data_IF_300504811383
#
_entry.id   IF_300504811383
#
_cell.length_a   1.000
_cell.length_b   1.000
_cell.length_c   1.000
_cell.angle_alpha   90.00
_cell.angle_beta   90.00
_cell.angle_gamma   90.00
#
_symmetry.space_group_name_H-M   'P 1'
#
loop_
_entity.id
_entity.type
_entity.pdbx_description
1 polymer ?
#
# COMPACT_ATOMS: atom_id res chain seq x y z
N UNK A 1 -19.11 -3.99 12.24
CA UNK A 1 -18.14 -3.67 13.24
C UNK A 1 -16.99 -4.28 12.13
N UNK A 2 -16.67 -5.39 11.91
CA UNK A 2 -15.53 -6.12 11.43
C UNK A 2 -15.15 -5.18 10.12
N UNK A 3 -16.28 -4.70 8.98
CA UNK A 3 -15.88 -3.42 8.23
C UNK A 3 -15.11 -2.06 8.63
N UNK A 4 -15.47 -1.97 9.41
CA UNK A 4 -14.99 -0.59 9.86
C UNK A 4 -13.56 -0.68 10.58
N UNK A 5 -13.08 -1.73 10.80
CA UNK A 5 -11.62 -1.93 11.02
C UNK A 5 -10.79 -2.35 9.91
N UNK A 6 -11.26 -2.61 8.70
CA UNK A 6 -10.73 -2.31 7.31
C UNK A 6 -10.84 -1.00 6.78
N UNK A 7 -12.13 -0.40 7.29
CA UNK A 7 -11.88 1.20 6.75
C UNK A 7 -11.19 2.13 7.50
N UNK A 8 -10.63 1.67 8.72
CA UNK A 8 -9.54 2.42 9.42
C UNK A 8 -8.42 2.09 8.74
N UNK A 9 -7.85 0.85 8.47
CA UNK A 9 -6.64 0.65 7.84
C UNK A 9 -6.50 1.14 6.65
N UNK A 10 -7.61 1.54 6.06
CA UNK A 10 -7.46 2.13 4.40
C UNK A 10 -7.87 3.09 4.49
N UNK A 11 -8.54 3.99 5.45
CA UNK A 11 -8.73 5.34 6.04
C UNK A 11 -7.30 5.91 6.03
N UNK A 12 -6.80 5.60 7.31
CA UNK A 12 -5.58 5.75 7.71
C UNK A 12 -4.12 5.92 6.68
N UNK A 13 -4.24 4.86 5.35
CA UNK A 13 -3.21 5.10 4.58
C UNK A 13 -3.48 5.56 3.41
N UNK A 14 -4.91 6.17 3.18
CA UNK A 14 -5.19 7.11 2.71
C UNK A 14 -4.99 8.92 2.82
N UNK A 15 -5.55 8.92 4.05
CA UNK A 15 -5.25 9.95 5.06
C UNK A 15 -4.33 11.13 5.19
N UNK A 16 -3.07 10.20 5.36
CA UNK A 16 -2.03 10.74 5.96
C UNK A 16 -1.09 11.41 4.64
N UNK A 17 -1.38 10.68 3.10
CA UNK A 17 -1.02 11.19 2.00
C UNK A 17 -0.80 13.00 1.45
N UNK A 18 -2.34 13.19 2.35
CA UNK A 18 -3.14 14.44 1.93
C UNK A 18 -2.15 15.20 3.58
N UNK A 19 -2.00 15.01 4.49
CA UNK A 19 -1.26 15.66 5.51
C UNK A 19 0.82 15.25 5.56
N UNK A 20 1.13 15.16 4.56
CA UNK A 20 2.60 15.21 4.48
C UNK A 20 3.40 16.12 4.20
N UNK A 21 2.72 17.09 3.45
CA UNK A 21 3.18 18.90 3.09
C UNK A 21 3.51 19.30 4.68
N UNK A 22 2.27 19.08 5.25
CA UNK A 22 1.90 20.20 6.65
C UNK A 22 2.67 19.51 7.53
N UNK A 23 2.81 17.86 7.73
CA UNK A 23 4.01 17.06 8.41
C UNK A 23 5.15 17.57 8.14
N UNK A 24 5.62 17.88 7.14
CA UNK A 24 7.18 18.14 6.73
C UNK A 24 7.62 19.23 7.17
N UNK A 25 6.53 20.47 6.81
CA UNK A 25 6.49 22.07 7.18
C UNK A 25 6.43 22.27 8.81
N UNK A 26 5.50 21.47 9.18
CA UNK A 26 6.17 21.19 11.10
C UNK A 26 6.82 20.85 11.46
N UNK A 27 7.24 19.43 10.77
CA UNK A 27 8.11 18.96 11.83
C UNK A 27 9.83 18.62 11.10
N UNK A 28 10.05 19.78 10.00
CA UNK A 28 11.54 20.00 9.18
C UNK A 28 11.99 18.26 8.74
N UNK A 29 11.07 18.30 7.94
CA UNK A 29 11.17 17.00 7.21
C UNK A 29 11.58 17.08 5.59
N UNK A 30 12.52 16.70 4.90
CA UNK A 30 12.48 16.42 3.69
C UNK A 30 11.88 15.45 3.26
N UNK A 31 11.47 15.68 1.58
CA UNK A 31 10.84 14.69 0.59
C UNK A 31 11.17 13.32 1.02
N UNK A 32 12.63 12.91 1.57
CA UNK A 32 13.06 11.72 1.87
C UNK A 32 12.23 11.01 2.59
N UNK A 33 12.39 12.20 3.81
CA UNK A 33 12.20 11.92 5.49
C UNK A 33 10.29 11.60 5.41
N UNK A 34 9.69 12.20 4.50
CA UNK A 34 8.05 12.19 3.83
C UNK A 34 7.47 10.70 3.57
N UNK A 35 8.74 10.57 2.75
CA UNK A 35 8.22 9.04 2.25
C UNK A 35 8.73 7.98 3.43
N UNK A 36 9.17 8.27 4.27
CA UNK A 36 9.17 7.06 5.30
C UNK A 36 8.43 6.88 6.01
N UNK A 37 7.37 8.36 6.42
CA UNK A 37 6.44 8.44 7.64
C UNK A 37 5.41 7.60 6.43
N UNK A 38 5.03 6.83 5.42
CA UNK A 38 4.69 5.64 4.39
C UNK A 38 5.53 4.82 4.62
N UNK A 39 6.24 4.28 4.55
CA UNK A 39 7.26 3.43 4.40
C UNK A 39 7.19 2.65 5.49
N UNK A 40 7.38 3.26 6.62
CA UNK A 40 7.51 3.00 8.33
C UNK A 40 6.17 2.06 8.37
N UNK A 41 5.09 2.61 7.99
CA UNK A 41 3.73 1.76 8.37
C UNK A 41 3.49 0.78 7.60
N UNK A 42 3.76 0.74 6.15
CA UNK A 42 4.06 -0.17 4.86
C UNK A 42 4.64 -1.65 4.79
N UNK A 43 5.84 -1.46 5.61
CA UNK A 43 6.93 -1.94 5.73
C UNK A 43 6.48 -3.51 7.02
N UNK A 44 6.50 -2.40 7.92
CA UNK A 44 5.78 -3.95 9.18
C UNK A 44 4.42 -4.34 8.46
N UNK A 45 3.67 -3.37 8.07
CA UNK A 45 2.25 -3.90 7.67
C UNK A 45 2.31 -5.36 6.50
N UNK A 46 3.18 -5.48 5.73
CA UNK A 46 3.56 -6.00 4.39
C UNK A 46 4.31 -7.30 4.81
N UNK A 47 5.12 -6.91 5.63
CA UNK A 47 6.09 -8.26 6.35
C UNK A 47 5.73 -8.59 7.30
N UNK A 48 5.05 -8.30 8.12
CA UNK A 48 3.98 -9.23 9.38
C UNK A 48 2.78 -9.46 8.93
N UNK A 49 2.44 -9.27 7.84
CA UNK A 49 0.39 -9.74 7.62
C UNK A 49 0.46 -10.91 7.51
N UNK A 50 1.49 -11.70 6.95
CA UNK A 50 1.36 -13.58 6.81
C UNK A 50 1.69 -13.60 8.52
N UNK A 51 2.36 -13.47 8.47
CA UNK A 51 2.90 -13.91 10.45
C UNK A 51 1.69 -13.57 11.71
N UNK A 52 1.02 -12.07 11.07
CA UNK A 52 -0.51 -12.17 11.87
C UNK A 52 -1.55 -12.75 11.32
N UNK A 53 -2.09 -13.99 9.70
CA UNK A 53 -2.70 -14.40 9.73
C UNK A 53 -1.82 -15.75 11.05
N UNK A 54 -1.21 -16.22 10.75
CA UNK A 54 -0.62 -17.48 11.48
C UNK A 54 -0.97 -17.22 13.09
N UNK A 55 -0.84 -16.04 13.55
CA UNK A 55 -0.86 -15.78 14.83
C UNK A 55 -2.55 -15.40 15.37
N UNK A 56 -3.12 -15.37 14.33
CA UNK A 56 -4.85 -15.30 14.11
C UNK A 56 -5.34 -17.04 14.28
N UNK A 57 -4.89 -17.77 13.58
CA UNK A 57 -4.91 -19.08 13.91
C UNK A 57 -4.50 -19.70 14.70
N UNK A 58 -3.68 -19.26 15.62
CA UNK A 58 -3.19 -20.03 16.96
C UNK A 58 -3.52 -19.46 18.00
N UNK A 59 -3.85 -18.08 18.08
CA UNK A 59 -4.76 -17.81 18.84
C UNK A 59 -5.69 -16.83 19.81
N UNK A 60 -6.53 -16.98 18.03
CA UNK A 60 -7.96 -17.04 17.93
C UNK A 60 -8.38 -15.48 17.19
N UNK A 61 -9.10 -15.56 16.57
CA UNK A 61 -8.82 -14.48 15.65
C UNK A 61 -9.50 -13.42 16.18
N UNK A 62 -10.53 -13.26 17.05
CA UNK A 62 -11.32 -12.49 17.72
C UNK A 62 -10.08 -11.61 19.04
N UNK A 63 -9.37 -12.43 19.69
CA UNK A 63 -8.11 -11.70 20.52
C UNK A 63 -7.12 -11.40 19.15
N UNK A 64 -6.37 -11.33 18.24
CA UNK A 64 -5.56 -11.15 17.77
C UNK A 64 -6.01 -9.53 16.79
N UNK A 65 -7.70 -10.08 16.51
CA UNK A 65 -8.14 -8.69 16.25
C UNK A 65 -8.23 -7.43 17.75
N UNK A 66 -8.85 -7.81 18.42
CA UNK A 66 -8.93 -6.90 19.77
C UNK A 66 -7.41 -6.35 19.76
N UNK A 67 -6.56 -7.02 19.81
CA UNK A 67 -5.31 -6.99 20.20
C UNK A 67 -4.41 -5.70 19.02
N UNK A 68 -4.48 -6.17 18.18
CA UNK A 68 -4.29 -5.36 16.38
C UNK A 68 -5.16 -4.30 16.75
N UNK A 69 -6.27 -3.98 16.82
CA UNK A 69 -6.76 -2.70 16.81
C UNK A 69 -6.75 -1.70 18.19
N UNK A 70 -6.14 -2.41 19.25
CA UNK A 70 -5.83 -1.93 20.73
C UNK A 70 -4.38 -1.10 20.16
N UNK A 71 -3.38 -1.58 19.74
CA UNK A 71 -2.28 -1.30 19.19
C UNK A 71 -1.89 -0.25 18.14
N UNK A 72 -3.06 -0.40 17.08
CA UNK A 72 -3.53 0.57 16.05
C UNK A 72 -3.78 1.90 16.63
N UNK A 73 -4.80 1.82 17.72
CA UNK A 73 -5.63 2.78 18.44
C UNK A 73 -4.43 3.54 19.00
N UNK A 74 -3.45 2.92 19.95
CA UNK A 74 -2.41 3.41 20.83
C UNK A 74 -1.35 3.60 19.66
N UNK A 75 -0.73 3.53 18.41
CA UNK A 75 0.10 4.18 17.70
C UNK A 75 -0.16 5.37 16.72
N UNK A 76 -1.98 5.12 16.73
CA UNK A 76 -2.40 6.22 16.16
C UNK A 76 -2.08 7.46 17.20
N UNK A 77 -2.37 7.21 18.31
CA UNK A 77 -2.33 8.29 19.51
C UNK A 77 -1.10 8.94 19.60
N UNK A 78 -0.37 8.11 19.96
CA UNK A 78 1.48 8.04 19.53
C UNK A 78 1.38 9.19 18.59
N UNK A 79 1.08 8.61 17.27
CA UNK A 79 1.34 9.40 16.03
C UNK A 79 0.75 11.02 15.87
N UNK A 80 -0.40 11.20 16.06
CA UNK A 80 -0.95 12.09 16.42
C UNK A 80 -0.02 13.40 17.50
N UNK A 81 0.22 12.88 18.42
CA UNK A 81 1.48 13.47 19.74
C UNK A 81 2.76 13.65 19.55
N UNK A 82 3.09 13.09 17.70
CA UNK A 82 4.25 13.04 17.60
C UNK A 82 5.57 14.59 18.31
N UNK A 83 5.92 14.99 18.91
CA UNK A 83 6.60 16.13 19.00
C UNK A 83 7.98 15.97 17.81
N UNK A 84 8.07 15.08 16.91
CA UNK A 84 9.13 14.72 16.01
C UNK A 84 9.31 13.87 15.09
N UNK A 85 10.19 14.11 13.95
CA UNK A 85 10.10 12.86 12.93
C UNK A 85 10.61 11.65 13.51
N UNK A 86 11.40 11.47 14.19
CA UNK A 86 11.58 9.76 15.16
C UNK A 86 10.44 9.07 15.69
N UNK A 87 9.88 10.21 16.35
CA UNK A 87 8.44 9.67 17.38
C UNK A 87 7.43 9.10 16.49
N UNK A 88 7.16 9.94 15.39
CA UNK A 88 6.18 9.48 14.05
C UNK A 88 6.36 8.24 13.13
N UNK A 89 7.90 7.76 12.65
CA UNK A 89 8.09 7.32 12.43
C UNK A 89 8.37 5.76 13.48
N UNK A 90 8.62 6.27 14.57
CA UNK A 90 8.49 4.76 15.92
C UNK A 90 7.17 4.62 15.60
N UNK A 91 5.67 5.70 15.63
CA UNK A 91 4.58 5.65 15.95
C UNK A 91 3.85 4.53 14.95
N UNK A 92 4.49 5.07 13.32
CA UNK A 92 4.27 4.59 12.50
C UNK A 92 4.30 3.14 11.99
N UNK A 93 5.71 2.94 12.46
CA UNK A 93 5.99 1.18 12.70
C UNK A 93 5.30 0.20 13.09
N UNK A 94 5.00 0.87 14.40
CA UNK A 94 4.13 -0.02 15.33
C UNK A 94 2.64 0.43 14.60
N UNK A 95 2.05 1.15 14.46
CA UNK A 95 0.82 1.05 13.33
C UNK A 95 0.58 0.01 12.83
N UNK A 96 1.75 0.05 11.80
CA UNK A 96 1.75 -1.14 10.75
C UNK A 96 2.01 -2.85 11.29
N UNK A 97 2.59 -2.35 12.10
CA UNK A 97 2.95 -3.59 12.94
C UNK A 97 1.45 -4.34 13.16
N UNK A 98 0.69 -3.31 14.14
CA UNK A 98 -0.77 -3.71 14.56
C UNK A 98 -1.65 -3.74 13.52
N UNK A 99 -1.39 -2.83 12.41
CA UNK A 99 -2.27 -3.21 11.23
C UNK A 99 -2.02 -5.17 10.64
N UNK A 100 -0.99 -5.78 10.59
CA UNK A 100 -0.46 -6.73 10.55
C UNK A 100 -1.60 -8.03 11.07
N UNK A 101 -1.82 -7.70 12.56
CA UNK A 101 -2.73 -8.41 12.80
C UNK A 101 -3.99 -7.88 13.14
N UNK A 102 -4.56 -6.68 12.63
CA UNK A 102 -5.96 -6.55 12.40
C UNK A 102 -6.57 -7.05 11.35
N UNK A 103 -5.88 -6.46 10.41
CA UNK A 103 -6.50 -6.98 8.57
C UNK A 103 -6.83 -8.32 8.61
N UNK A 104 -5.59 -9.31 8.69
CA UNK A 104 -6.34 -10.98 8.49
C UNK A 104 -7.40 -11.39 9.08
N UNK A 105 -6.99 -10.82 10.67
CA UNK A 105 -8.23 -11.17 11.79
C UNK A 105 -9.22 -10.96 11.24
N UNK A 106 -9.44 -9.40 10.65
CA UNK A 106 -10.98 -8.91 10.23
C UNK A 106 -11.55 -10.09 9.52
N UNK A 107 -10.43 -10.12 8.08
CA UNK A 107 -11.18 -11.13 7.40
C UNK A 107 -11.52 -12.40 7.72
N UNK A 108 -10.40 -13.02 8.66
CA UNK A 108 -10.75 -14.62 8.74
C UNK A 108 -12.44 -14.33 10.08
N UNK A 109 -12.45 -13.66 10.56
CA UNK A 109 -13.67 -13.34 11.19
C UNK A 109 -14.88 -13.36 9.94
N UNK A 110 -14.71 -12.48 9.23
CA UNK A 110 -16.02 -12.33 8.37
C UNK A 110 -16.42 -13.66 8.00
N UNK A 111 -15.18 -14.23 7.26
CA UNK A 111 -15.70 -15.87 6.76
C UNK A 111 -16.05 -16.88 7.63
N UNK A 112 -15.53 -16.44 8.72
CA UNK A 112 -16.18 -17.85 10.06
C UNK A 112 -17.89 -16.91 10.47
N UNK A 113 -18.06 -16.26 10.44
CA UNK A 113 -19.27 -15.76 10.82
C UNK A 113 -20.33 -15.77 9.88
N UNK A 114 -19.94 -15.40 8.58
CA UNK A 114 -20.77 -16.06 7.73
C UNK A 114 -20.95 -17.20 6.86
N UNK A 115 -21.74 -18.00 7.26
CA UNK A 115 -21.20 -19.96 6.45
C UNK A 115 -21.82 -20.05 5.60
N UNK A 116 -22.69 -19.14 5.24
CA UNK A 116 -23.29 -19.38 3.95
C UNK A 116 -23.10 -19.24 2.46
N UNK A 117 -23.04 -19.86 1.60
CA UNK A 117 -22.01 -18.67 0.19
C UNK A 117 -23.05 -17.31 -0.43
N UNK A 118 -23.99 -17.37 0.04
CA UNK A 118 -24.86 -15.67 -0.43
C UNK A 118 -24.26 -15.01 0.73
N UNK A 119 -24.09 -15.42 1.81
CA UNK A 119 -24.36 -14.48 2.96
C UNK A 119 -23.20 -13.94 3.28
N UNK A 120 -22.00 -15.12 2.99
CA UNK A 120 -20.60 -14.69 2.81
C UNK A 120 -20.12 -13.97 1.52
N UNK A 121 -20.89 -14.48 0.70
CA UNK A 121 -20.37 -12.99 -1.04
C UNK A 121 -20.88 -11.55 -0.57
N UNK A 122 -22.04 -11.65 0.15
CA UNK A 122 -22.72 -10.32 0.40
C UNK A 122 -21.55 -9.50 1.46
N UNK A 123 -21.31 -10.23 2.36
CA UNK A 123 -20.03 -9.99 3.90
C UNK A 123 -18.68 -9.16 3.00
N UNK A 124 -18.18 -10.29 2.07
CA UNK A 124 -17.20 -9.63 1.62
C UNK A 124 -17.32 -8.84 1.15
N UNK A 125 -18.29 -8.50 -0.06
CA UNK A 125 -18.71 -7.46 -1.07
C UNK A 125 -19.29 -6.03 -0.48
N UNK A 126 -19.66 -6.08 1.01
CA UNK A 126 -19.29 -4.99 1.78
C UNK A 126 -17.96 -4.71 2.15
N UNK A 127 -17.41 -5.69 2.79
CA UNK A 127 -15.92 -5.36 2.97
C UNK A 127 -15.12 -4.74 2.26
N UNK A 128 -15.17 -5.17 1.02
CA UNK A 128 -14.43 -4.50 -0.09
C UNK A 128 -15.09 -3.28 -0.58
N UNK A 129 -16.19 -2.79 -0.47
CA UNK A 129 -17.12 -1.42 -0.41
C UNK A 129 -16.68 -0.58 0.03
N UNK A 130 -16.87 -0.86 1.92
CA UNK A 130 -16.19 -0.16 2.81
C UNK A 130 -14.45 0.16 2.25
N UNK A 131 -13.65 -0.73 1.74
CA UNK A 131 -12.04 -0.71 2.14
C UNK A 131 -12.27 0.82 0.19
N UNK A 132 -13.15 0.84 -0.67
CA UNK A 132 -12.67 1.52 -1.63
C UNK A 132 -13.97 3.34 -0.83
N UNK A 133 -14.68 3.16 -0.07
CA UNK A 133 -15.24 4.34 0.68
C UNK A 133 -14.32 4.80 1.76
N UNK A 134 -13.03 3.38 2.26
CA UNK A 134 -12.12 3.80 3.03
C UNK A 134 -11.19 4.93 2.44
N UNK A 135 -10.54 5.01 0.90
CA UNK A 135 -9.85 5.29 0.32
C UNK A 135 -10.62 6.60 0.12
N UNK A 136 -11.56 6.75 -0.66
CA UNK A 136 -12.66 8.20 -0.64
C UNK A 136 -12.26 8.87 0.17
N UNK A 137 -12.76 8.70 1.45
CA UNK A 137 -13.00 9.04 2.82
C UNK A 137 -11.59 10.09 2.94
N UNK A 138 -10.35 9.14 3.14
CA UNK A 138 -9.38 9.64 3.62
C UNK A 138 -8.41 10.58 2.95
N UNK A 139 -8.98 11.14 1.44
CA UNK A 139 -8.31 11.67 0.77
C UNK A 139 -9.46 12.85 1.12
N UNK A 140 -10.32 12.93 1.22
CA UNK A 140 -11.76 13.91 1.73
C UNK A 140 -11.04 14.55 2.83
N UNK A 141 -10.92 13.74 4.26
CA UNK A 141 -11.15 14.00 5.42
C UNK A 141 -9.79 14.58 5.95
N UNK A 142 -8.67 13.66 5.08
CA UNK A 142 -7.57 14.14 4.76
C UNK A 142 -7.18 15.65 4.97
N UNK A 143 -8.24 16.02 3.63
CA UNK A 143 -8.25 17.67 3.32
C UNK A 143 -8.79 18.32 4.22
N UNK A 144 -9.60 17.96 4.95
CA UNK A 144 -10.85 18.55 5.89
C UNK A 144 -10.05 18.61 7.32
N UNK A 145 -9.69 18.08 7.89
CA UNK A 145 -9.13 17.81 9.17
C UNK A 145 -7.60 18.58 9.16
N UNK A 146 -6.89 17.83 7.85
CA UNK A 146 -5.59 18.73 8.13
C UNK A 146 -5.41 20.68 8.21
N UNK A 147 -6.83 20.83 7.07
CA UNK A 147 -6.69 21.98 7.23
C UNK A 147 -7.85 22.75 8.54
N UNK A 148 -8.62 22.29 9.26
CA UNK A 148 -9.26 22.44 9.93
C UNK A 148 -8.83 22.20 11.70
N UNK A 149 -8.17 21.22 11.62
CA UNK A 149 -7.54 21.11 12.99
C UNK A 149 -5.62 20.61 12.60
N UNK A 150 -5.53 20.84 11.82
CA UNK A 150 -3.64 20.26 11.87
C UNK A 150 -3.60 19.15 11.61
N UNK A 151 -2.43 18.34 10.83
CA UNK A 151 -2.41 17.17 10.49
C UNK A 151 -1.98 15.90 11.37
N UNK A 152 -2.07 16.54 12.56
CA UNK A 152 -2.25 15.20 14.17
C UNK A 152 -3.75 14.73 14.23
N UNK A 153 -4.43 15.79 13.57
CA UNK A 153 -6.05 15.19 13.68
C UNK A 153 -6.33 13.69 12.85
N UNK A 154 -5.53 13.89 11.57
CA UNK A 154 -5.54 12.65 10.73
C UNK A 154 -5.08 11.29 11.37
N UNK A 155 -3.96 11.24 12.01
CA UNK A 155 -4.30 10.29 12.99
C UNK A 155 -5.33 10.35 14.92
N UNK A 156 -5.73 11.27 14.87
CA UNK A 156 -6.64 11.29 15.99
C UNK A 156 -7.54 10.54 15.94
N UNK A 157 -8.62 10.78 13.92
CA UNK A 157 -9.24 10.32 14.13
C UNK A 157 -9.51 8.90 13.73
N UNK A 158 -8.70 7.87 13.89
CA UNK A 158 -8.61 6.49 14.63
C UNK A 158 -8.60 6.12 15.46
N UNK A 159 -8.93 6.90 16.68
CA UNK A 159 -9.09 6.90 17.86
C UNK A 159 -10.29 6.42 18.12
N UNK A 160 -11.51 7.23 18.06
CA UNK A 160 -12.88 7.25 18.19
C UNK A 160 -12.92 5.61 17.90
N UNK A 161 -12.83 6.07 16.44
CA UNK A 161 -13.15 4.85 15.65
C UNK A 161 -13.28 3.50 15.81
N UNK A 162 -11.56 3.69 15.99
CA UNK A 162 -10.98 2.13 16.60
C UNK A 162 -11.46 1.77 18.26
N UNK A 163 -11.76 2.75 19.13
CA UNK A 163 -12.15 2.53 20.59
C UNK A 163 -13.77 2.05 20.60
N UNK A 164 -14.60 2.61 19.43
CA UNK A 164 -15.93 2.07 19.23
C UNK A 164 -15.79 0.71 19.00
N UNK A 165 -14.80 0.24 17.89
CA UNK A 165 -14.75 -1.33 17.59
C UNK A 165 -14.36 -1.84 18.70
N UNK A 166 -13.27 -1.62 20.13
CA UNK A 166 -13.08 -2.51 20.63
C UNK A 166 -14.22 -2.34 21.63
N UNK A 167 -14.44 -1.35 22.11
CA UNK A 167 -16.11 -1.77 22.95
C UNK A 167 -17.19 -2.43 22.45
N UNK A 168 -17.57 -2.71 21.41
CA UNK A 168 -18.66 -3.26 20.71
C UNK A 168 -18.74 -5.13 20.48
N UNK A 169 -17.33 -5.36 19.57
CA UNK A 169 -16.39 -6.22 19.37
C UNK A 169 -16.93 -7.47 20.85
N UNK A 170 -16.50 -7.60 22.13
CA UNK A 170 -17.01 -8.33 23.00
C UNK A 170 -18.14 -8.58 23.08
N UNK A 171 -19.39 -7.53 22.83
CA UNK A 171 -20.32 -8.13 22.87
C UNK A 171 -20.77 -8.50 21.37
N UNK A 172 -20.30 -8.38 20.95
CA UNK A 172 -20.67 -9.45 19.07
C UNK A 172 -20.37 -10.49 18.82
N UNK A 173 -19.27 -10.75 18.65
CA UNK A 173 -18.36 -11.86 18.32
C UNK A 173 -18.30 -12.66 19.75
N UNK A 174 -18.68 -14.03 19.22
CA UNK A 174 -17.87 -15.24 21.09
C UNK A 174 -16.90 -15.22 21.11
N UNK A 175 -15.79 -16.04 22.22
CA UNK A 175 -14.35 -16.19 21.87
C UNK A 175 -14.57 -17.63 20.77
N UNK A 176 -13.66 -17.20 20.04
CA UNK A 176 -13.01 -18.36 19.09
C UNK A 176 -12.21 -19.08 20.04
N UNK A 177 -12.65 -20.56 20.08
CA UNK A 177 -11.48 -21.35 20.12
C UNK A 177 -10.18 -21.27 19.78
N UNK A 178 -8.80 -21.33 20.11
CA UNK A 178 -7.45 -21.27 19.61
C UNK A 178 -7.30 -22.73 18.37
N UNK A 179 -6.72 -22.88 17.38
CA UNK A 179 -6.52 -23.18 16.43
C UNK A 179 -5.81 -24.49 16.79
N UNK A 180 -5.11 -25.37 16.25
CA UNK A 180 -4.22 -26.40 16.70
C UNK A 180 -2.55 -25.40 16.55
N UNK A 181 -1.73 -25.83 17.34
CA UNK A 181 -0.92 -25.26 18.16
C UNK A 181 0.67 -25.34 17.16
N UNK A 182 0.28 -24.74 15.82
CA UNK A 182 1.44 -24.55 14.31
C UNK A 182 2.57 -23.49 15.13
N UNK A 183 3.69 -24.45 14.74
CA UNK A 183 4.66 -23.34 14.71
C UNK A 183 4.81 -22.26 13.82
N UNK A 184 5.11 -21.24 14.78
CA UNK A 184 5.35 -19.75 14.21
C UNK A 184 6.79 -19.69 13.57
N UNK A 185 6.78 -19.49 12.43
CA UNK A 185 7.72 -18.95 11.79
C UNK A 185 8.78 -17.26 11.58
N UNK A 186 8.78 -17.21 13.33
CA UNK A 186 8.95 -15.72 13.47
C UNK A 186 10.63 -15.51 12.85
N UNK A 187 11.61 -16.16 12.42
CA UNK A 187 12.92 -16.41 11.78
C UNK A 187 12.37 -15.73 10.21
N UNK A 188 11.74 -16.30 9.84
CA UNK A 188 10.95 -15.82 8.55
C UNK A 188 10.46 -14.36 8.41
N UNK A 189 9.86 -14.04 9.38
CA UNK A 189 8.99 -12.87 9.60
C UNK A 189 10.25 -11.77 9.69
N UNK A 190 10.49 -11.96 10.36
CA UNK A 190 12.08 -11.28 10.47
C UNK A 190 13.00 -11.10 9.92
N UNK A 191 13.22 -11.79 9.25
CA UNK A 191 14.59 -11.48 8.30
C UNK A 191 14.15 -10.91 6.49
N UNK A 192 11.96 -11.53 6.29
CA UNK A 192 12.25 -10.47 5.22
C UNK A 192 11.56 -9.30 5.63
N UNK A 193 10.83 -8.78 6.77
CA UNK A 193 10.98 -7.56 7.35
C UNK A 193 12.36 -6.77 7.14
N UNK A 194 13.29 -7.16 8.18
CA UNK A 194 14.11 -6.45 8.14
C UNK A 194 15.39 -6.40 6.37
N UNK A 195 15.04 -7.17 6.06
CA UNK A 195 15.42 -7.41 4.35
C UNK A 195 15.21 -6.23 3.80
N UNK A 196 13.72 -6.33 3.99
CA UNK A 196 13.11 -5.42 3.06
C UNK A 196 13.62 -3.87 3.44
N UNK A 197 13.49 -3.59 4.83
CA UNK A 197 13.77 -2.35 5.24
C UNK A 197 15.14 -1.89 5.17
N UNK A 198 16.03 -2.86 5.13
CA UNK A 198 17.41 -2.68 4.69
C UNK A 198 17.57 -2.46 3.14
N UNK A 199 17.15 -2.64 2.14
CA UNK A 199 16.62 -2.52 0.77
C UNK A 199 16.38 -1.12 0.58
N UNK A 200 15.36 -1.04 1.19
CA UNK A 200 14.39 0.62 0.78
C UNK A 200 15.52 1.55 2.14
N UNK A 201 15.86 0.90 3.29
CA UNK A 201 17.19 1.91 3.29
C UNK A 201 18.47 2.55 2.47
N UNK A 202 18.82 1.37 1.82
CA UNK A 202 20.20 1.80 0.73
C UNK A 202 19.19 2.78 -0.35
N UNK A 203 18.04 1.96 -0.86
CA UNK A 203 17.56 3.15 -1.66
C UNK A 203 17.55 4.93 -1.32
N UNK A 204 16.72 4.59 -0.33
CA UNK A 204 16.37 5.81 0.14
C UNK A 204 17.73 6.83 0.55
N UNK A 205 18.96 5.93 1.05
CA UNK A 205 20.38 6.69 1.12
C UNK A 205 20.92 7.09 -0.26
N UNK A 206 20.65 6.78 -1.30
CA UNK A 206 21.58 6.77 -2.59
C UNK A 206 21.20 8.53 -3.00
N UNK A 207 20.05 9.08 -2.53
CA UNK A 207 19.84 10.54 -2.68
C UNK A 207 21.34 11.25 -2.16
N UNK A 208 21.21 11.22 -0.94
CA UNK A 208 22.47 12.02 -0.18
C UNK A 208 24.30 11.53 0.31
N UNK A 209 24.09 10.10 -0.66
CA UNK A 209 25.56 9.45 -0.56
C UNK A 209 25.90 9.07 -1.87
N UNK A 210 25.06 8.78 -2.70
CA UNK A 210 25.17 8.21 -4.01
C UNK A 210 25.29 6.78 -4.04
N UNK A 211 25.15 6.36 -4.87
CA UNK A 211 25.01 4.57 -5.17
C UNK A 211 26.35 3.91 -5.26
N UNK A 212 27.65 4.57 -4.79
CA UNK A 212 28.68 3.96 -4.89
C UNK A 212 29.25 3.92 -3.31
N UNK A 213 28.61 4.68 -2.27
CA UNK A 213 28.97 4.91 -0.87
C UNK A 213 28.98 3.27 -0.18
N UNK A 214 29.72 2.99 0.67
CA UNK A 214 29.90 1.56 1.46
C UNK A 214 28.42 1.20 2.18
N UNK A 215 28.11 2.40 2.77
CA UNK A 215 26.64 2.16 3.57
C UNK A 215 25.85 2.04 2.57
N UNK A 216 25.64 2.43 1.34
CA UNK A 216 24.49 2.02 0.71
C UNK A 216 24.84 0.79 0.09
N UNK A 217 25.47 0.12 -0.61
CA UNK A 217 25.91 -0.97 -0.85
C UNK A 217 25.84 -1.94 0.41
N UNK A 218 26.30 -1.47 1.38
CA UNK A 218 26.22 -2.52 2.81
C UNK A 218 24.84 -2.82 2.86
N UNK A 219 24.25 -1.60 3.19
CA UNK A 219 22.61 -2.05 3.16
C UNK A 219 22.09 -2.68 2.33
N UNK A 220 22.14 -2.62 1.19
CA UNK A 220 21.46 -3.13 0.01
C UNK A 220 22.05 -5.07 -0.16
N UNK A 221 23.48 -5.17 0.29
CA UNK A 221 23.79 -6.29 0.54
C UNK A 221 23.12 -7.23 1.82
N UNK A 222 23.09 -6.18 2.86
CA UNK A 222 22.31 -6.76 3.98
C UNK A 222 20.89 -7.30 3.43
N UNK A 223 20.47 -6.39 3.29
CA UNK A 223 19.13 -6.53 2.52
C UNK A 223 18.62 -7.95 1.81
N UNK A 224 19.93 -8.12 0.50
CA UNK A 224 19.93 -9.16 -0.16
C UNK A 224 19.98 -10.19 0.31
N UNK A 225 20.92 -10.98 1.20
CA UNK A 225 21.44 -11.81 2.10
C UNK A 225 19.97 -11.93 3.06
N UNK A 226 19.38 -11.26 3.73
CA UNK A 226 18.14 -11.42 4.98
C UNK A 226 17.56 -11.79 3.86
N UNK A 227 17.00 -11.56 2.87
CA UNK A 227 15.87 -11.66 1.48
C UNK A 227 16.37 -13.47 1.38
N UNK A 228 17.62 -13.65 1.02
CA UNK A 228 18.05 -15.07 0.50
C UNK A 228 18.31 -16.12 1.81
N UNK A 229 18.24 -15.72 2.83
CA UNK A 229 18.03 -16.49 3.95
C UNK A 229 16.59 -16.42 4.09
N UNK A 230 16.00 -15.64 4.46
CA UNK A 230 14.11 -15.85 4.43
C UNK A 230 13.92 -17.05 3.48
N UNK A 231 14.26 -17.26 1.71
CA UNK A 231 13.95 -18.07 1.11
C UNK A 231 14.48 -19.68 1.64
N UNK A 232 15.78 -19.20 2.30
CA UNK A 232 16.02 -20.18 2.49
C UNK A 232 15.50 -21.22 3.82
N UNK A 233 14.93 -20.49 4.59
CA UNK A 233 14.42 -20.54 5.81
C UNK A 233 12.34 -21.21 5.56
N UNK A 234 12.18 -20.42 4.49
CA UNK A 234 11.59 -21.02 4.00
C UNK A 234 10.79 -22.38 3.60
N UNK A 235 11.92 -22.71 2.50
CA UNK A 235 12.28 -23.60 1.74
C UNK A 235 12.56 -24.90 3.40
N UNK A 236 12.82 -25.14 4.15
CA UNK A 236 13.48 -26.01 4.75
C UNK A 236 12.29 -25.89 6.61
N UNK A 237 11.59 -25.02 6.88
CA UNK A 237 10.78 -24.81 8.12
C UNK A 237 9.36 -25.65 7.37
N UNK A 238 9.08 -26.48 8.66
CA UNK A 238 8.01 -27.70 8.31
C UNK A 238 6.79 -26.81 8.39
N UNK A 239 6.74 -25.50 9.29
CA UNK A 239 5.53 -24.70 8.94
C UNK A 239 5.75 -23.34 8.25
N UNK A 240 5.97 -23.16 6.86
CA UNK A 240 6.67 -21.93 6.50
C UNK A 240 5.66 -20.53 6.54
N UNK A 241 5.64 -19.72 6.44
CA UNK A 241 4.91 -18.40 6.33
C UNK A 241 4.53 -18.44 4.87
N UNK A 242 5.34 -18.82 4.18
CA UNK A 242 4.98 -18.66 2.48
C UNK A 242 5.59 -20.36 1.90
N UNK A 243 4.59 -20.83 1.58
CA UNK A 243 4.80 -22.41 0.53
C UNK A 243 5.35 -21.82 -0.47
N UNK A 244 6.47 -21.96 -0.82
CA UNK A 244 7.15 -21.69 -2.01
C UNK A 244 6.31 -22.24 -3.32
N UNK A 245 6.01 -23.29 -3.03
CA UNK A 245 5.20 -24.45 -4.16
C UNK A 245 4.37 -23.16 -4.45
N UNK A 246 3.31 -22.66 -4.15
CA UNK A 246 2.29 -22.22 -4.63
C UNK A 246 2.71 -20.77 -5.72
N UNK A 247 3.84 -20.38 -5.62
CA UNK A 247 4.18 -19.87 -6.96
C UNK A 247 4.84 -20.76 -8.63
N UNK A 248 4.55 -21.86 -8.33
CA UNK A 248 4.42 -23.32 -9.44
C UNK A 248 3.18 -22.85 -10.32
N UNK A 249 2.39 -22.41 -9.75
CA UNK A 249 1.24 -21.56 -10.13
C UNK A 249 1.32 -20.28 -10.76
N UNK A 250 1.10 -20.46 -12.27
CA UNK A 250 1.95 -18.90 -12.90
C UNK A 250 0.78 -17.76 -12.59
N UNK A 251 -0.65 -17.91 -12.25
CA UNK A 251 -1.60 -17.67 -12.51
C UNK A 251 -1.12 -16.59 -10.48
N UNK A 252 -1.06 -17.22 -9.83
CA UNK A 252 -0.77 -16.82 -8.41
C UNK A 252 1.06 -16.02 -9.17
N UNK A 253 1.89 -16.82 -9.49
CA UNK A 253 2.84 -15.72 -9.28
C UNK A 253 2.94 -14.55 -10.18
N UNK A 254 1.97 -14.41 -11.60
CA UNK A 254 1.39 -13.29 -12.60
C UNK A 254 1.00 -12.24 -11.65
N UNK A 255 -0.44 -12.65 -10.74
CA UNK A 255 -0.71 -12.06 -10.37
C UNK A 255 -0.44 -11.55 -8.90
N UNK A 256 0.80 -11.85 -8.46
CA UNK A 256 1.40 -11.03 -7.29
C UNK A 256 2.63 -10.13 -7.93
N UNK A 257 2.85 -10.61 -8.90
CA UNK A 257 3.83 -9.76 -9.70
C UNK A 257 3.17 -8.62 -10.10
N UNK A 258 1.98 -8.58 -10.58
CA UNK A 258 1.36 -7.59 -11.24
C UNK A 258 0.53 -7.00 -9.73
N UNK A 259 0.56 -7.47 -8.55
CA UNK A 259 -0.04 -6.30 -7.44
C UNK A 259 1.31 -5.96 -6.43
N UNK A 260 2.18 -5.67 -6.93
CA UNK A 260 3.41 -5.44 -6.41
C UNK A 260 3.81 -4.20 -7.56
N UNK A 261 4.10 -4.14 -8.41
CA UNK A 261 3.37 -2.99 -9.32
C UNK A 261 2.62 -2.27 -9.11
N UNK A 262 1.35 -2.39 -9.25
CA UNK A 262 0.36 -1.72 -8.74
C UNK A 262 0.90 -0.81 -7.12
N UNK A 263 0.86 -1.73 -6.53
CA UNK A 263 1.73 -1.16 -5.47
C UNK A 263 2.42 0.22 -5.18
N UNK A 264 3.48 -0.60 -5.95
CA UNK A 264 4.23 0.58 -6.11
C UNK A 264 3.58 1.97 -6.84
N UNK A 265 3.36 1.73 -7.98
CA UNK A 265 2.38 3.08 -8.66
C UNK A 265 1.58 3.83 -8.00
N UNK A 266 0.61 2.79 -7.44
CA UNK A 266 0.15 3.92 -6.48
C UNK A 266 0.60 4.19 -5.28
N UNK A 267 1.01 3.76 -4.76
CA UNK A 267 1.59 4.84 -3.06
C UNK A 267 2.37 5.91 -3.87
N UNK A 268 3.33 5.59 -4.59
CA UNK A 268 4.21 6.44 -5.76
C UNK A 268 2.92 7.64 -6.20
N UNK A 269 2.19 7.93 -6.98
CA UNK A 269 1.32 8.69 -7.36
C UNK A 269 0.66 9.00 -6.45
N UNK A 270 0.30 8.44 -5.58
CA UNK A 270 -0.51 9.75 -3.86
C UNK A 270 -0.17 10.50 -3.55
N UNK A 271 1.55 10.00 -3.02
CA UNK A 271 2.45 10.59 -2.95
C UNK A 271 2.97 12.08 -3.37
N UNK A 272 3.22 11.68 -5.15
CA UNK A 272 3.74 12.47 -5.84
C UNK A 272 2.67 13.51 -6.16
N UNK A 273 1.67 13.38 -6.45
CA UNK A 273 0.20 13.98 -6.63
C UNK A 273 -0.16 15.20 -5.36
N UNK A 274 0.48 14.06 -4.07
CA UNK A 274 0.09 15.11 -2.84
C UNK A 274 0.97 16.55 -2.69
N UNK A 275 2.45 16.12 -2.96
CA UNK A 275 3.66 17.03 -3.17
C UNK A 275 3.21 17.76 -4.08
N UNK A 276 3.05 17.67 -5.68
CA UNK A 276 2.85 18.66 -6.51
C UNK A 276 1.55 19.52 -6.14
N UNK A 277 0.42 19.25 -5.82
CA UNK A 277 -0.48 19.67 -5.56
C UNK A 277 -0.21 20.89 -4.44
N UNK A 278 0.05 20.66 -3.59
CA UNK A 278 0.31 22.04 -2.49
C UNK A 278 1.97 22.17 -2.30
N UNK A 279 2.92 21.66 -2.65
CA UNK A 279 4.73 22.44 -2.86
C UNK A 279 4.61 23.16 -3.73
N UNK A 280 4.05 22.47 -5.34
CA UNK A 280 4.07 23.64 -6.78
C UNK A 280 2.71 24.35 -6.87
N UNK A 281 1.95 23.50 -7.02
CA UNK A 281 0.36 24.44 -7.17
C UNK A 281 0.12 25.29 -6.33
N UNK A 282 0.91 25.20 -4.56
CA UNK A 282 0.22 25.72 -3.82
C UNK A 282 -1.22 25.70 -3.01
N UNK A 283 -2.06 24.64 -3.30
CA UNK A 283 -3.35 24.18 -3.08
C UNK A 283 -2.85 24.11 -1.71
N UNK A 284 -4.02 24.56 -0.63
CA UNK A 284 -3.97 23.94 0.33
C UNK A 284 -4.68 22.18 0.58
N UNK A 285 -4.37 22.13 1.68
CA UNK A 285 -4.80 20.19 2.17
C UNK A 285 -6.21 19.74 1.61
N UNK A 286 -7.68 20.89 2.07
CA UNK A 286 -8.77 20.80 1.94
C UNK A 286 -8.91 20.70 -0.22
N UNK A 287 -8.38 21.62 -0.68
CA UNK A 287 -8.49 21.65 -2.09
C UNK A 287 -7.44 20.70 -2.99
N UNK A 288 -6.51 19.96 -2.24
CA UNK A 288 -5.40 18.83 -3.00
C UNK A 288 -6.35 17.84 -2.18
N UNK A 289 -7.38 17.66 -1.45
CA UNK A 289 -8.11 16.41 -1.58
C UNK A 289 -9.19 16.39 -1.98
N UNK A 290 -10.09 17.36 -2.60
CA UNK A 290 -10.87 17.43 -3.40
C UNK A 290 -10.46 17.20 -4.54
N UNK A 291 -9.16 17.39 -5.29
CA UNK A 291 -9.29 17.43 -6.82
C UNK A 291 -8.27 16.11 -6.69
N UNK A 292 -8.10 15.67 -5.63
CA UNK A 292 -8.00 14.51 -5.91
C UNK A 292 -9.14 13.18 -5.87
N UNK A 293 -10.40 13.54 -5.89
CA UNK A 293 -11.59 12.59 -5.49
C UNK A 293 -11.84 12.10 -6.86
N UNK A 294 -11.44 13.08 -7.85
CA UNK A 294 -12.13 12.38 -8.84
C UNK A 294 -11.21 10.95 -9.49
N UNK A 295 -10.21 10.97 -9.32
CA UNK A 295 -8.88 9.42 -9.00
C UNK A 295 -9.54 8.56 -8.48
N UNK A 296 -10.22 8.92 -7.08
CA UNK A 296 -10.40 7.68 -6.16
C UNK A 296 -12.03 7.54 -6.48
N UNK A 297 -13.12 8.30 -6.85
CA UNK A 297 -14.50 8.29 -7.53
C UNK A 297 -14.37 7.31 -8.93
N UNK A 298 -13.44 7.93 -9.91
CA UNK A 298 -13.25 6.90 -10.94
C UNK A 298 -13.04 5.23 -11.15
N UNK A 299 -11.72 5.38 -9.77
CA UNK A 299 -11.27 3.93 -9.37
C UNK A 299 -12.90 2.97 -8.54
N UNK A 300 -13.08 3.61 -7.92
CA UNK A 300 -14.57 2.88 -7.40
C UNK A 300 -15.35 2.74 -8.74
N UNK A 301 -15.87 3.60 -8.91
CA UNK A 301 -17.03 3.45 -10.36
C UNK A 301 -16.45 2.52 -11.57
N UNK A 302 -15.36 2.30 -11.80
CA UNK A 302 -14.89 1.38 -12.72
C UNK A 302 -14.99 0.40 -12.35
N UNK A 303 -14.20 -0.21 -10.76
CA UNK A 303 -14.71 -1.76 -10.63
C UNK A 303 -15.16 -2.06 -10.55
N UNK A 304 -16.78 -1.83 -10.66
CA UNK A 304 -17.83 -2.59 -10.74
C UNK A 304 -17.91 -2.86 -11.81
N UNK A 305 -17.48 -2.80 -13.48
CA UNK A 305 -17.35 -3.10 -14.93
C UNK A 305 -16.09 -3.88 -15.11
N UNK A 306 -14.74 -3.93 -14.35
CA UNK A 306 -13.63 -4.78 -14.65
C UNK A 306 -14.61 -6.29 -14.49
N UNK A 307 -15.71 -6.94 -14.26
CA UNK A 307 -15.88 -8.06 -14.28
C UNK A 307 -16.13 -8.73 -15.63
N UNK A 308 -17.06 -7.82 -16.15
CA UNK A 308 -17.21 -7.59 -17.59
C UNK A 308 -16.26 -7.61 -18.57
N UNK A 309 -14.95 -6.89 -18.04
CA UNK A 309 -14.00 -6.47 -19.06
C UNK A 309 -13.04 -8.05 -19.03
N UNK A 310 -13.00 -8.49 -18.03
CA UNK A 310 -12.30 -9.64 -17.67
C UNK A 310 -13.01 -11.20 -18.46
N UNK A 311 -14.23 -11.00 -18.38
CA UNK A 311 -15.06 -12.11 -19.17
C UNK A 311 -15.14 -11.64 -20.73
N UNK A 312 -15.02 -11.01 -21.34
CA UNK A 312 -14.33 -10.50 -22.36
C UNK A 312 -13.18 -10.55 -23.03
N UNK A 313 -11.74 -10.19 -22.38
CA UNK A 313 -10.24 -10.30 -22.46
C UNK A 313 -9.45 -11.44 -22.02
N UNK A 314 -10.38 -11.96 -21.09
CA UNK A 314 -9.49 -12.92 -20.06
C UNK A 314 -9.02 -12.10 -19.05
N UNK A 315 -8.58 -13.14 -18.06
CA UNK A 315 -8.20 -12.46 -16.76
C UNK A 315 -6.69 -11.56 -16.64
N UNK A 316 -5.68 -11.94 -17.30
CA UNK A 316 -4.26 -11.76 -17.85
C UNK A 316 -4.56 -10.38 -18.51
N UNK A 317 -4.77 -10.62 -19.70
CA UNK A 317 -5.16 -9.48 -20.80
C UNK A 317 -5.99 -8.19 -19.76
N UNK A 318 -7.24 -8.40 -19.54
CA UNK A 318 -7.55 -7.45 -18.57
C UNK A 318 -6.43 -7.07 -17.49
N UNK A 319 -5.65 -7.43 -17.16
CA UNK A 319 -4.58 -7.27 -16.15
C UNK A 319 -3.45 -6.16 -16.58
N UNK A 320 -3.28 -6.62 -18.03
CA UNK A 320 -2.10 -5.97 -18.83
C UNK A 320 -2.84 -4.64 -19.34
N UNK A 321 -3.75 -4.67 -19.61
CA UNK A 321 -4.67 -3.40 -20.34
C UNK A 321 -4.69 -2.30 -19.34
N UNK A 322 -4.97 -2.59 -18.29
CA UNK A 322 -5.37 -1.87 -17.23
C UNK A 322 -4.17 -1.07 -16.35
N UNK A 323 -2.89 -1.87 -16.52
CA UNK A 323 -1.38 -1.27 -16.29
C UNK A 323 -0.76 -0.59 -17.12
N UNK A 324 -1.60 -0.83 -18.68
CA UNK A 324 -0.97 -0.11 -20.04
C UNK A 324 -1.72 1.31 -19.54
N UNK A 325 -3.34 0.95 -19.71
CA UNK A 325 -3.82 2.83 -18.85
C UNK A 325 -3.61 3.16 -18.24
N UNK A 326 -2.93 2.49 -16.67
CA UNK A 326 -2.39 3.61 -16.10
C UNK A 326 -1.22 3.77 -16.55
N UNK A 327 -0.12 3.28 -16.71
CA UNK A 327 1.06 3.79 -17.50
C UNK A 327 1.10 5.22 -18.47
N UNK A 328 -0.59 5.11 -19.30
CA UNK A 328 -0.34 6.31 -19.81
C UNK A 328 -1.10 6.99 -19.31
N UNK A 329 -1.85 7.47 -18.14
CA UNK A 329 -2.29 8.59 -17.17
C UNK A 329 -0.99 8.56 -16.81
N UNK A 330 0.02 8.17 -15.93
CA UNK A 330 0.28 8.60 -15.49
C UNK A 330 1.71 9.46 -16.15
N UNK A 331 1.82 8.68 -16.91
CA UNK A 331 2.70 9.71 -18.77
C UNK A 331 2.34 10.78 -18.87
N UNK A 332 0.67 10.81 -19.16
CA UNK A 332 0.45 11.88 -19.38
C UNK A 332 0.13 13.06 -18.33
N UNK A 333 0.17 13.29 -16.86
CA UNK A 333 0.26 13.72 -15.85
C UNK A 333 1.74 13.82 -15.55
N UNK A 334 2.52 13.12 -15.96
CA UNK A 334 3.86 14.06 -16.00
C UNK A 334 4.30 14.95 -16.92
N UNK A 335 3.43 15.53 -17.54
CA UNK A 335 3.08 16.58 -18.65
C UNK A 335 2.75 17.61 -17.95
N UNK A 336 2.58 17.45 -17.08
CA UNK A 336 2.04 18.96 -16.22
C UNK A 336 2.53 19.57 -15.86
N UNK A 337 2.55 21.11 -15.88
CA UNK A 337 3.23 22.18 -15.75
C UNK A 337 3.21 23.05 -14.54
N UNK A 338 4.51 23.49 -13.82
CA UNK A 338 4.58 24.04 -12.54
C UNK A 338 3.02 25.14 -12.40
N UNK A 339 2.44 25.85 -13.52
CA UNK A 339 1.22 26.85 -13.12
C UNK A 339 0.05 25.81 -13.62
N UNK A 340 0.34 24.49 -13.46
CA UNK A 340 -1.12 23.58 -13.98
C UNK A 340 -2.44 24.23 -13.59
N UNK A 341 -3.45 24.00 -13.77
CA UNK A 341 -4.41 24.58 -13.86
C UNK A 341 -5.27 22.56 -13.56
N UNK A 342 -6.47 22.34 -12.81
CA UNK A 342 -6.94 20.83 -12.23
C UNK A 342 -7.52 20.60 -13.82
N UNK A 343 -8.53 21.38 -14.04
CA UNK A 343 -9.29 21.14 -15.28
C UNK A 343 -8.70 20.75 -16.69
N UNK A 344 -7.43 21.08 -16.89
CA UNK A 344 -6.38 21.28 -18.44
C UNK A 344 -5.65 19.88 -17.74
N UNK A 345 -5.02 20.39 -16.53
CA UNK A 345 -3.27 19.37 -16.95
C UNK A 345 -3.72 17.91 -15.50
N UNK A 346 -4.97 17.82 -14.35
CA UNK A 346 -4.93 16.86 -13.58
C UNK A 346 -6.15 16.04 -13.66
N UNK A 347 -7.00 16.48 -14.20
CA UNK A 347 -8.68 15.72 -13.86
C UNK A 347 -8.62 14.43 -14.81
N UNK A 348 -8.34 15.18 -16.31
CA UNK A 348 -7.79 13.91 -16.94
C UNK A 348 -6.95 12.65 -16.88
N UNK A 349 -5.66 13.24 -16.77
CA UNK A 349 -4.63 12.00 -15.93
C UNK A 349 -5.52 11.09 -14.89
N UNK A 350 -5.98 11.83 -13.66
CA UNK A 350 -6.43 11.60 -12.80
C UNK A 350 -7.84 10.61 -13.16
N UNK A 351 -8.29 10.80 -14.19
CA UNK A 351 -9.52 9.73 -14.78
C UNK A 351 -8.78 8.31 -15.66
N UNK A 352 -8.41 8.53 -16.31
CA UNK A 352 -7.48 7.64 -16.83
C UNK A 352 -6.66 6.83 -15.71
N UNK A 353 -6.08 7.14 -14.65
CA UNK A 353 -5.13 6.92 -13.56
C UNK A 353 -6.25 5.96 -12.71
N UNK A 354 -7.20 6.38 -12.54
CA UNK A 354 -8.53 5.86 -11.63
C UNK A 354 -8.89 4.38 -12.24
N UNK A 355 -9.10 4.88 -13.66
CA UNK A 355 -9.51 3.49 -14.35
C UNK A 355 -8.78 2.48 -14.35
N UNK A 356 -7.27 2.88 -14.94
CA UNK A 356 -6.19 1.87 -14.43
C UNK A 356 -6.06 0.68 -13.47
N UNK A 357 -6.27 1.91 -12.68
CA UNK A 357 -5.88 1.00 -11.09
C UNK A 357 -7.01 0.17 -10.48
N UNK A 358 -8.24 0.91 -10.49
CA UNK A 358 -9.54 -0.36 -11.15
C UNK A 358 -9.17 -1.82 -11.60
N UNK A 359 -9.39 -1.73 -12.68
CA UNK A 359 -9.00 -2.96 -13.56
C UNK A 359 -7.84 -3.82 -12.93
N UNK A 360 -6.76 -2.98 -12.80
CA UNK A 360 -5.38 -3.38 -12.46
C UNK A 360 -5.48 -4.19 -11.02
N UNK A 361 -6.47 -3.58 -10.18
CA UNK A 361 -6.65 -4.26 -8.33
C UNK A 361 -7.29 -5.24 -8.48
N UNK A 362 -8.30 -5.33 -9.33
CA UNK A 362 -9.71 -6.32 -9.43
C UNK A 362 -9.02 -7.67 -9.83
N UNK A 363 -8.66 -7.19 -11.27
CA UNK A 363 -8.54 -8.27 -12.23
C UNK A 363 -6.72 -9.02 -11.95
N UNK A 364 -5.86 -8.04 -10.77
CA UNK A 364 -4.53 -8.81 -10.44
C UNK A 364 -5.08 -10.00 -9.27
N UNK A 365 -5.76 -8.99 -8.39
CA UNK A 365 -6.33 -9.96 -7.16
C UNK A 365 -6.90 -10.60 -7.74
N UNK A 366 -7.74 -10.94 -8.48
CA UNK A 366 -8.74 -12.33 -8.98
C UNK A 366 -7.37 -13.08 -9.45
N UNK A 367 -6.66 -12.77 -10.15
CA UNK A 367 -5.35 -13.46 -11.22
C UNK A 367 -4.56 -14.38 -9.88
N UNK A 368 -4.07 -13.59 -8.84
CA UNK A 368 -3.21 -13.95 -7.66
C UNK A 368 -4.15 -15.50 -7.36
N UNK A 369 -4.99 -15.22 -6.98
CA UNK A 369 -5.88 -16.70 -6.10
C UNK A 369 -6.75 -17.64 -7.38
N UNK A 370 -6.21 -16.85 -8.49
CA UNK A 370 -6.93 -17.83 -9.40
C UNK A 370 -6.12 -19.55 -9.46
N UNK A 371 -7.00 -20.87 -9.42
CA UNK A 371 -6.63 -21.83 -9.39
C UNK A 371 -6.07 -22.63 -8.18
N UNK A 372 -6.02 -21.84 -7.18
CA UNK A 372 -5.72 -21.81 -5.95
C UNK A 372 -6.84 -22.90 -5.11
N UNK A 373 -6.18 -23.76 -4.40
CA UNK A 373 -7.06 -24.87 -3.75
C UNK A 373 -7.73 -23.85 -2.41
N UNK A 374 -8.64 -24.42 -2.05
CA UNK A 374 -9.70 -23.98 -1.27
C UNK A 374 -8.64 -23.36 0.22
N UNK A 375 -8.13 -25.10 1.21
CA UNK A 375 -7.64 -24.39 2.20
C UNK A 375 -6.14 -23.89 1.84
N UNK A 376 -5.75 -23.36 0.84
CA UNK A 376 -4.56 -22.03 0.49
C UNK A 376 -4.96 -20.96 -0.07
N UNK A 377 -6.63 -20.95 -0.31
CA UNK A 377 -7.12 -19.22 -0.43
C UNK A 377 -6.39 -18.10 0.49
N UNK A 378 -6.34 -18.30 1.71
CA UNK A 378 -6.11 -17.78 2.62
C UNK A 378 -4.63 -17.46 2.61
N UNK A 379 -4.05 -18.58 2.53
CA UNK A 379 -2.44 -17.83 1.89
C UNK A 379 -2.24 -16.90 0.67
N UNK A 380 -2.68 -17.35 -0.09
CA UNK A 380 -2.76 -16.62 -1.35
C UNK A 380 -3.67 -15.26 -1.79
N UNK A 381 -4.36 -15.26 -0.56
CA UNK A 381 -5.07 -13.54 -0.41
C UNK A 381 -3.97 -12.69 0.24
N UNK A 382 -3.44 -13.32 1.12
CA UNK A 382 -2.06 -12.45 1.80
C UNK A 382 -1.33 -12.54 1.51
N UNK A 383 -0.38 -13.44 0.10
CA UNK A 383 0.56 -12.77 -0.76
C UNK A 383 -0.35 -11.55 -1.44
N UNK A 384 -1.22 -11.71 -1.70
CA UNK A 384 -2.06 -10.66 -2.50
C UNK A 384 -1.71 -9.23 -2.04
N UNK A 385 -1.82 -9.05 -0.88
CA UNK A 385 -1.64 -7.66 0.29
C UNK A 385 0.19 -7.62 0.38
N UNK A 386 0.66 -8.81 0.98
CA UNK A 386 1.99 -8.53 1.18
C UNK A 386 2.85 -7.91 -0.44
N UNK A 387 2.26 -8.74 -1.60
CA UNK A 387 3.23 -8.38 -2.51
C UNK A 387 2.82 -6.95 -2.70
N UNK A 388 1.88 -6.28 -2.69
CA UNK A 388 1.15 -4.90 -2.67
C UNK A 388 1.71 -3.87 -1.59
N UNK A 389 1.95 -4.41 -0.24
CA UNK A 389 2.31 -3.73 0.60
C UNK A 389 4.26 -3.67 0.40
N UNK A 390 4.60 -4.43 -0.36
CA UNK A 390 6.50 -4.82 -0.48
C UNK A 390 6.60 -3.63 -1.91
N UNK A 391 5.94 -4.21 -2.86
CA UNK A 391 5.70 -2.92 -3.85
C UNK A 391 5.30 -1.91 -3.51
N UNK A 392 4.36 -0.67 -2.59
CA UNK A 392 4.52 0.37 -1.81
C UNK A 392 5.73 0.47 -1.41
N UNK A 393 6.24 0.23 -0.86
CA UNK A 393 7.20 0.73 0.03
C UNK A 393 8.45 0.69 -1.11
N UNK A 394 8.80 -0.44 -1.93
CA UNK A 394 9.57 -0.48 -2.64
C UNK A 394 9.65 0.67 -3.97
N UNK A 395 8.27 1.19 -4.96
CA UNK A 395 7.78 1.75 -5.44
C UNK A 395 8.26 3.20 -4.81
N UNK A 396 7.53 3.96 -3.66
CA UNK A 396 8.16 5.20 -3.29
C UNK A 396 9.55 5.57 -3.01
N UNK A 397 9.95 4.12 -2.34
CA UNK A 397 11.75 4.76 -2.18
C UNK A 397 12.61 4.95 -3.73
N UNK A 398 12.08 4.16 -4.70
CA UNK A 398 12.88 4.58 -6.19
C UNK A 398 12.20 5.30 -6.71
N UNK A 399 10.96 5.89 -6.39
CA UNK A 399 10.50 7.34 -7.26
C UNK A 399 10.77 8.41 -6.14
N UNK A 400 10.60 8.15 -5.16
CA UNK A 400 11.34 9.88 -4.31
C UNK A 400 12.62 9.88 -4.89
N UNK A 401 13.50 8.95 -5.26
CA UNK A 401 14.75 9.24 -5.44
C UNK A 401 14.99 9.51 -6.50
N UNK A 402 14.18 9.11 -7.53
CA UNK A 402 14.12 9.20 -8.87
C UNK A 402 13.70 11.07 -8.66
N UNK A 403 13.07 11.63 -8.06
CA UNK A 403 12.51 12.55 -8.03
C UNK A 403 13.32 13.42 -7.76
N UNK A 404 14.02 13.42 -6.48
CA UNK A 404 14.78 14.08 -5.71
C UNK A 404 16.24 14.15 -6.48
N UNK A 405 17.16 13.50 -6.60
CA UNK A 405 18.23 13.11 -7.64
C UNK A 405 17.64 14.42 -8.99
N UNK A 406 16.81 14.34 -9.24
CA UNK A 406 16.60 15.32 -10.63
C UNK A 406 16.42 16.67 -10.37
N UNK A 407 15.27 16.80 -9.06
CA UNK A 407 15.65 18.12 -8.50
C UNK A 407 16.31 18.59 -8.42
N UNK A 408 17.44 18.08 -7.61
CA UNK A 408 18.61 18.51 -6.62
C UNK A 408 19.68 18.90 -7.74
N UNK A 409 19.70 18.19 -9.13
CA UNK A 409 20.65 18.11 -9.88
C UNK A 409 20.11 19.48 -11.18
N UNK A 410 18.92 19.90 -11.14
CA UNK A 410 18.18 21.29 -11.57
C UNK A 410 18.73 22.20 -10.21
N UNK A 411 18.85 22.52 -9.56
CA UNK A 411 18.43 23.03 -8.89
C UNK A 411 20.00 23.53 -8.54
N UNK A 412 20.82 22.78 -8.66
CA UNK A 412 22.92 22.88 -9.44
C UNK A 412 22.93 23.57 -10.21
N UNK A 413 21.59 23.65 -11.55
CA UNK A 413 21.89 24.40 -12.71
C UNK A 413 21.64 26.02 -12.69
N UNK A 414 20.91 26.03 -11.26
CA UNK A 414 20.05 27.49 -11.29
C UNK A 414 18.67 27.90 -11.45
N UNK A 415 17.83 26.28 -11.57
CA UNK A 415 16.58 26.31 -12.14
C UNK A 415 16.03 26.55 -11.30
N UNK A 416 14.56 27.82 -11.25
CA UNK A 416 13.50 28.10 -10.10
C UNK A 416 12.98 27.01 -9.48
N UNK A 417 12.94 26.76 -8.12
CA UNK A 417 12.65 25.87 -7.23
C UNK A 417 11.85 25.37 -7.54
N UNK A 418 10.57 25.86 -7.85
CA UNK A 418 9.18 25.45 -7.96
C UNK A 418 9.51 24.51 -9.51
N UNK A 419 10.10 24.81 -10.43
CA UNK A 419 9.91 24.66 -11.62
C UNK A 419 11.11 23.05 -11.74
N UNK A 420 12.07 22.93 -11.23
CA UNK A 420 13.00 21.60 -10.38
C UNK A 420 12.33 20.96 -9.78
N UNK A 421 11.19 21.27 -9.13
CA UNK A 421 10.17 19.94 -8.43
C UNK A 421 9.73 19.66 -9.12
N UNK A 422 8.94 20.46 -10.14
CA UNK A 422 8.06 19.90 -11.27
C UNK A 422 8.19 18.91 -11.77
N UNK A 423 9.75 19.13 -12.45
CA UNK A 423 10.22 18.29 -13.24
C UNK A 423 11.06 16.72 -12.48
N UNK A 424 11.11 17.26 -11.22
CA UNK A 424 11.55 16.15 -10.49
C UNK A 424 10.28 15.49 -10.50
N UNK A 425 8.89 15.72 -9.74
CA UNK A 425 7.66 15.14 -9.72
C UNK A 425 7.32 14.61 -10.43
N UNK A 426 7.63 14.83 -12.08
CA UNK A 426 7.11 14.14 -13.53
C UNK A 426 8.31 13.22 -13.79
N UNK A 427 9.57 13.06 -13.42
CA UNK A 427 9.91 12.06 -13.14
C UNK A 427 9.92 10.82 -12.45
N UNK A 428 9.17 11.00 -10.83
CA UNK A 428 8.26 9.90 -10.09
C UNK A 428 7.25 9.53 -11.24
N UNK A 429 6.42 10.56 -11.35
CA UNK A 429 4.79 10.02 -12.60
C UNK A 429 5.87 9.22 -13.23
N UNK A 430 6.45 9.81 -14.23
CA UNK A 430 6.94 8.53 -15.72
C UNK A 430 7.61 7.13 -14.95
N UNK A 431 8.06 6.97 -13.66
CA UNK A 431 9.01 6.15 -12.92
C UNK A 431 7.76 5.17 -12.66
N UNK A 432 6.43 5.68 -12.11
CA UNK A 432 5.55 4.98 -11.26
C UNK A 432 4.82 4.86 -12.95
N UNK A 433 4.53 5.24 -13.94
CA UNK A 433 4.27 4.66 -15.37
C UNK A 433 5.36 3.62 -16.15
N UNK A 434 6.94 3.42 -16.05
CA UNK A 434 7.30 2.46 -15.96
C UNK A 434 7.21 1.32 -15.26
N UNK A 435 6.89 1.49 -14.40
CA UNK A 435 6.36 0.46 -13.25
C UNK A 435 4.98 -0.47 -13.78
N UNK A 436 4.60 0.04 -13.91
CA UNK A 436 3.03 -0.68 -14.42
C UNK A 436 3.37 -0.83 -15.77
N UNK A 437 4.15 -0.32 -16.48
CA UNK A 437 4.03 -1.12 -17.82
C UNK A 437 5.10 -2.39 -17.55
N UNK A 438 6.35 -2.78 -16.64
CA UNK A 438 7.10 -3.62 -16.77
C UNK A 438 5.82 -4.54 -15.63
N UNK A 439 5.14 -4.20 -14.90
CA UNK A 439 3.96 -5.55 -14.62
C UNK A 439 3.07 -5.87 -15.97
N UNK A 440 2.96 -4.79 -16.72
CA UNK A 440 2.14 -5.33 -17.60
C UNK A 440 2.89 -6.34 -18.51
N UNK A 441 3.67 -6.09 -18.97
CA UNK A 441 4.91 -7.21 -19.42
C UNK A 441 5.27 -7.94 -19.05
N UNK A 442 5.73 -7.95 -17.48
CA UNK A 442 5.78 -9.40 -16.75
C UNK A 442 4.62 -10.50 -16.68
N UNK A 443 3.07 -9.73 -16.43
CA UNK A 443 2.16 -10.66 -16.57
C UNK A 443 1.65 -11.23 -18.09
N UNK A 444 2.09 -10.64 -19.19
CA UNK A 444 2.54 -10.99 -20.58
C UNK A 444 3.34 -12.62 -20.43
N UNK A 445 4.72 -12.27 -20.15
CA UNK A 445 5.64 -13.26 -20.37
C UNK A 445 5.35 -14.67 -19.24
N UNK A 446 4.99 -14.13 -18.23
CA UNK A 446 4.68 -15.56 -17.42
C UNK A 446 3.36 -16.36 -17.83
N UNK A 447 2.41 -15.69 -18.44
CA UNK A 447 1.50 -16.38 -18.87
C UNK A 447 2.00 -16.98 -20.43
N UNK A 448 2.82 -16.87 -21.20
CA UNK A 448 3.34 -17.25 -22.48
C UNK A 448 3.60 -19.05 -22.89
N UNK A 449 4.47 -19.39 -21.67
CA UNK A 449 4.87 -20.80 -21.54
C UNK A 449 4.08 -21.75 -20.95
N UNK A 450 3.32 -22.15 -22.19
CA UNK A 450 2.63 -23.91 -22.64
C UNK A 450 1.51 -23.79 -23.05
N UNK A 451 1.38 -23.64 -24.40
CA UNK A 451 0.87 -24.85 -25.27
C UNK A 451 1.60 -26.09 -25.50
N UNK A 452 1.03 -27.06 -24.39
CA UNK A 452 1.60 -28.57 -24.65
C UNK A 452 1.40 -28.91 -26.63
#
# INVERSE_FOLDING_TARGET
MLAFAQFLVVLDASIVNIALPSIGSQLGLDTVALSWVITAYVLPFGGLLLLGGRLADRYGHRRLFMTGTAGFVAASAAAGLASSGAMLLAARAFQGGSAALLAPASLALVTQIFVTSSDRAKALGIWGAVAGAGSAAGVLLGGILTSALGWESVFFVNVPIGMLVLATIPGLITRDTAGERTRLDLPGALTVTAGLTAIVGALSQTERLGFTHPVVIGLGVVGAVLLAVFVAIEARTASPLVRLHIFRNRSVSGGNLAMLFVGGATTGVFFALSIYMQAVLGYDALKSGLTQLPLAGTLVLTAGAVPAAIERLGLRRTVAVSLTILAGGLAWLATAPYDATFLQHILGPSVVIGIGLAGAFVAGTQLAVDGVATDEAGLASGLVNTSQQIGGALGLAVLTTLATNHTTHLLATSTPATQALTAGLSWAFLGAGAFALVGAIAVTLVGQRHKP
#
